data_IF_465175387099
#
_entry.id   IF_465175387099
#
_cell.length_a   1.000
_cell.length_b   1.000
_cell.length_c   1.000
_cell.angle_alpha   90.00
_cell.angle_beta   90.00
_cell.angle_gamma   90.00
#
_symmetry.space_group_name_H-M   'P 1'
#
loop_
_entity.id
_entity.type
_entity.pdbx_description
1 polymer ?
#
# COMPACT_ATOMS: atom_id res chain seq x y z
N UNK A 1 10.58 14.65 4.99
CA UNK A 1 11.84 13.33 4.87
C UNK A 1 10.93 12.21 3.77
N UNK A 2 11.35 11.98 2.84
CA UNK A 2 10.69 11.60 1.74
C UNK A 2 10.27 9.72 1.65
N UNK A 3 10.64 9.35 2.74
CA UNK A 3 10.68 7.79 3.37
C UNK A 3 9.85 7.38 4.76
N UNK A 4 8.53 7.72 4.64
CA UNK A 4 8.23 7.14 6.21
C UNK A 4 7.68 6.20 5.83
N UNK A 5 8.24 5.25 6.86
CA UNK A 5 7.27 3.85 7.12
C UNK A 5 7.75 3.37 8.91
N UNK A 6 7.33 3.03 9.12
CA UNK A 6 6.54 1.92 10.60
C UNK A 6 7.42 0.80 9.94
N UNK A 7 8.39 1.09 10.99
CA UNK A 7 9.41 -0.50 10.71
C UNK A 7 9.13 -1.34 12.13
N UNK A 8 8.55 -2.97 11.82
CA UNK A 8 8.41 -3.29 12.88
C UNK A 8 9.43 -4.49 12.91
N UNK A 9 9.95 -5.15 13.81
CA UNK A 9 10.46 -6.57 13.50
C UNK A 9 11.74 -6.27 13.12
N UNK A 10 12.71 -7.30 13.43
CA UNK A 10 14.32 -7.43 13.29
C UNK A 10 14.82 -8.54 12.21
N UNK A 11 13.86 -9.34 12.21
CA UNK A 11 14.03 -10.71 11.36
C UNK A 11 15.00 -10.62 9.90
N UNK A 12 15.76 -11.52 9.61
CA UNK A 12 16.46 -11.22 8.25
C UNK A 12 15.46 -11.06 6.89
N UNK A 13 14.44 -11.71 6.89
CA UNK A 13 13.48 -11.22 5.77
C UNK A 13 12.69 -10.15 5.50
N UNK A 14 12.34 -9.70 5.07
CA UNK A 14 12.28 -8.15 4.72
C UNK A 14 10.88 -8.55 3.75
N UNK A 15 10.22 -7.25 4.39
CA UNK A 15 8.57 -7.53 3.55
C UNK A 15 7.81 -5.96 3.74
N UNK A 16 7.74 -5.36 2.70
CA UNK A 16 7.06 -4.17 2.80
C UNK A 16 5.79 -4.25 2.18
N UNK A 17 4.81 -3.31 3.60
CA UNK A 17 2.82 -3.12 3.41
C UNK A 17 2.83 -2.52 2.56
N UNK A 18 1.60 -2.33 2.08
CA UNK A 18 1.25 -1.24 1.01
C UNK A 18 -0.37 -1.35 1.33
N UNK A 19 -1.06 -0.67 1.80
CA UNK A 19 -2.37 0.04 2.64
C UNK A 19 -3.17 -0.06 1.25
N UNK A 20 -4.08 -0.34 1.31
CA UNK A 20 -5.97 -0.03 0.87
C UNK A 20 -6.00 1.76 0.91
N UNK A 21 -6.91 1.81 -0.40
CA UNK A 21 -7.61 2.99 -0.29
C UNK A 21 -7.79 3.78 1.43
N UNK A 22 -7.86 4.62 2.02
CA UNK A 22 -7.88 5.08 3.13
C UNK A 22 -7.60 4.70 4.29
N UNK A 23 -6.40 3.70 3.77
CA UNK A 23 -5.17 3.28 4.54
C UNK A 23 -4.28 4.00 5.04
N UNK A 24 -3.64 4.13 6.20
CA UNK A 24 -1.92 4.43 6.44
C UNK A 24 -1.83 3.03 7.19
N UNK A 25 0.02 3.65 6.99
CA UNK A 25 1.08 3.04 8.01
C UNK A 25 1.07 2.10 9.02
N UNK A 26 -0.31 2.70 9.96
CA UNK A 26 -0.45 2.20 11.30
C UNK A 26 -1.87 2.09 11.48
N UNK A 27 -2.66 1.65 10.12
CA UNK A 27 -4.01 1.23 10.02
C UNK A 27 -4.58 -0.05 9.51
N UNK A 28 -3.20 -1.07 9.80
CA UNK A 28 -3.46 -2.20 9.85
C UNK A 28 -4.14 -3.52 10.91
N UNK A 29 -4.70 -2.86 11.91
CA UNK A 29 -5.33 -2.93 12.85
C UNK A 29 -4.94 -4.57 13.19
N UNK A 30 -5.55 -5.38 13.91
CA UNK A 30 -5.41 -6.68 14.72
C UNK A 30 -3.87 -7.75 13.82
N UNK A 31 -3.91 -7.58 12.84
CA UNK A 31 -2.55 -8.09 11.80
C UNK A 31 -1.61 -8.13 12.44
N UNK A 32 -1.62 -6.30 13.28
CA UNK A 32 0.07 -5.99 13.61
C UNK A 32 0.47 -6.59 14.82
N UNK A 33 -0.53 -6.89 15.48
CA UNK A 33 -0.58 -8.09 16.91
C UNK A 33 -0.01 -9.48 16.55
N UNK A 34 -0.14 -10.17 15.35
CA UNK A 34 -0.04 -11.39 14.76
C UNK A 34 1.38 -11.41 14.01
N UNK A 35 2.27 -10.63 13.96
CA UNK A 35 2.94 -10.64 13.10
C UNK A 35 4.42 -11.54 13.82
N UNK A 36 5.00 -12.44 13.27
CA UNK A 36 6.01 -12.89 13.47
C UNK A 36 7.64 -12.19 13.34
N UNK A 37 8.04 -10.91 14.32
CA UNK A 37 9.14 -9.47 14.00
C UNK A 37 10.29 -10.63 14.64
N UNK A 38 10.13 -11.72 14.49
CA UNK A 38 11.58 -12.43 15.28
C UNK A 38 12.25 -12.63 13.72
N UNK A 39 11.60 -13.13 12.46
CA UNK A 39 11.95 -13.96 11.78
C UNK A 39 11.71 -12.98 10.44
N UNK A 40 10.88 -11.64 10.88
CA UNK A 40 10.75 -10.50 9.55
C UNK A 40 10.95 -9.81 10.02
N UNK A 41 11.14 -8.32 9.26
CA UNK A 41 11.40 -6.57 9.56
C UNK A 41 10.17 -6.45 8.90
N UNK A 42 9.48 -5.52 9.18
CA UNK A 42 7.97 -5.38 8.15
C UNK A 42 8.31 -3.55 7.78
N UNK A 43 7.79 -3.73 6.55
CA UNK A 43 7.95 -1.70 6.47
C UNK A 43 6.74 -1.43 6.37
N UNK A 44 6.04 -0.62 6.94
CA UNK A 44 4.62 -0.12 6.30
C UNK A 44 4.34 1.02 6.34
N UNK A 45 4.29 1.44 5.19
CA UNK A 45 4.52 2.87 4.39
C UNK A 45 3.62 3.79 4.43
N UNK A 46 3.58 4.87 4.17
CA UNK A 46 2.98 5.83 3.95
C UNK A 46 2.63 6.25 2.60
N UNK A 47 1.89 6.75 1.96
CA UNK A 47 1.69 7.03 0.00
C UNK A 47 2.02 8.44 0.44
N UNK A 48 2.20 9.28 -0.76
CA UNK A 48 1.94 10.68 -0.90
C UNK A 48 0.30 11.17 -0.72
N UNK A 49 0.11 11.55 0.36
CA UNK A 49 -1.46 12.18 0.34
C UNK A 49 -1.83 11.02 1.54
N UNK A 50 -1.14 10.03 1.80
CA UNK A 50 -1.37 9.05 3.30
C UNK A 50 -0.58 9.93 4.50
N UNK A 51 -1.26 9.24 5.55
CA UNK A 51 -1.20 9.40 6.86
C UNK A 51 0.25 10.72 7.29
N UNK A 52 1.07 9.82 7.65
CA UNK A 52 2.73 10.86 8.17
C UNK A 52 2.85 11.61 6.56
N UNK A 53 2.61 11.24 5.56
CA UNK A 53 2.85 11.91 4.31
C UNK A 53 1.69 12.68 3.27
N UNK A 54 0.57 12.93 4.83
CA UNK A 54 -0.75 13.75 4.04
C UNK A 54 -0.14 14.99 3.42
N UNK A 55 0.53 15.41 3.64
CA UNK A 55 1.04 17.24 3.32
C UNK A 55 1.81 16.83 1.87
N UNK A 56 1.95 15.66 1.31
CA UNK A 56 3.25 15.75 0.39
C UNK A 56 2.48 15.78 -1.00
N UNK A 57 3.15 16.49 -2.05
CA UNK A 57 2.69 17.11 -3.08
C UNK A 57 2.48 15.40 -3.98
N UNK A 58 1.90 15.57 -5.02
CA UNK A 58 1.53 14.36 -5.90
C UNK A 58 3.11 14.43 -6.80
N UNK A 59 2.76 13.12 -8.02
CA UNK A 59 1.48 12.71 -8.30
C UNK A 59 1.10 11.24 -7.42
N UNK A 60 -0.11 11.34 -7.02
CA UNK A 60 -1.07 10.71 -6.96
C UNK A 60 -1.31 9.25 -7.41
N UNK A 61 -0.35 8.88 -8.08
CA UNK A 61 -0.49 7.36 -8.92
C UNK A 61 -0.33 6.59 -8.20
N UNK A 62 0.03 5.24 -8.90
CA UNK A 62 -0.29 3.34 -8.50
C UNK A 62 1.63 3.16 -8.79
N UNK A 63 1.90 4.28 -10.14
CA UNK A 63 3.27 3.71 -10.47
C UNK A 63 4.10 4.31 -9.39
N UNK A 64 3.49 5.93 -8.98
CA UNK A 64 4.34 6.41 -8.05
C UNK A 64 4.55 5.64 -6.43
N UNK A 65 3.53 4.92 -5.93
CA UNK A 65 3.37 4.42 -5.22
C UNK A 65 5.03 3.39 -5.49
N UNK A 66 4.56 2.91 -6.41
CA UNK A 66 5.80 1.54 -6.76
C UNK A 66 7.37 2.51 -6.87
N UNK A 67 7.68 3.45 -7.38
CA UNK A 67 8.55 3.95 -7.34
C UNK A 67 9.05 4.13 -5.77
N UNK A 68 8.17 4.95 -5.07
CA UNK A 68 8.56 5.32 -4.04
C UNK A 68 8.86 3.86 -2.93
N UNK A 69 8.27 2.80 -3.21
CA UNK A 69 8.12 1.68 -2.55
C UNK A 69 9.73 1.08 -2.64
N UNK A 70 9.99 1.26 -4.26
CA UNK A 70 11.67 0.81 -4.40
C UNK A 70 12.52 2.09 -3.70
N UNK A 71 12.63 3.18 -3.67
CA UNK A 71 12.68 4.18 -2.96
C UNK A 71 13.20 4.15 -1.64
N UNK A 72 12.19 3.39 -1.08
CA UNK A 72 11.93 3.47 0.72
C UNK A 72 13.13 1.90 0.88
N UNK A 73 12.78 0.63 0.01
CA UNK A 73 13.55 -0.49 0.06
C UNK A 73 15.03 0.06 -0.39
N UNK A 74 15.70 1.02 -1.05
CA UNK A 74 16.97 1.58 -1.13
C UNK A 74 17.36 2.28 0.04
N UNK A 75 16.48 3.17 0.17
CA UNK A 75 16.55 3.92 2.19
C UNK A 75 17.36 2.89 2.81
N UNK A 76 16.04 1.84 3.13
CA UNK A 76 16.56 0.72 3.87
C UNK A 76 17.66 0.01 3.98
N UNK A 77 18.34 -0.01 2.62
CA UNK A 77 19.59 -0.95 2.39
C UNK A 77 18.65 -2.70 1.93
N UNK A 78 17.56 -2.64 1.87
CA UNK A 78 16.88 -4.21 1.92
C UNK A 78 16.96 -4.51 0.23
N UNK A 79 18.09 -4.98 -0.53
CA UNK A 79 18.61 -5.44 -1.79
C UNK A 79 17.10 -6.49 -2.14
N UNK A 80 16.74 -7.11 -1.66
CA UNK A 80 15.61 -8.07 -1.89
C UNK A 80 13.97 -8.35 -0.91
N UNK A 81 13.06 -8.30 -0.84
CA UNK A 81 12.28 -8.46 -0.48
C UNK A 81 11.11 -8.97 -1.11
N UNK A 82 9.95 -8.93 0.11
CA UNK A 82 8.78 -9.66 -0.33
C UNK A 82 7.33 -8.33 -0.19
N UNK A 83 6.37 -8.32 -0.65
CA UNK A 83 5.70 -7.57 -0.53
C UNK A 83 4.32 -8.04 0.01
N UNK A 84 3.57 -7.41 0.67
CA UNK A 84 1.90 -7.73 1.03
C UNK A 84 1.31 -6.76 0.64
N UNK A 85 0.29 -6.28 -0.18
CA UNK A 85 -0.56 -5.34 -0.91
C UNK A 85 -1.98 -5.80 -0.23
N UNK A 86 -2.69 -4.57 0.19
CA UNK A 86 -3.89 -5.12 0.54
C UNK A 86 -5.04 -3.77 -0.18
N UNK A 87 -5.98 -4.31 -1.55
CA UNK A 87 -6.88 -3.40 -2.15
C UNK A 87 -5.90 -2.68 -3.14
N UNK A 88 -5.94 -1.45 -3.02
CA UNK A 88 -5.21 -0.68 -3.92
C UNK A 88 -3.89 -0.65 -3.94
N UNK A 89 -3.14 -1.41 -2.40
CA UNK A 89 -1.84 -1.68 -2.31
C UNK A 89 -1.38 -3.10 -3.13
N UNK A 90 -2.67 -3.92 -3.50
CA UNK A 90 -2.12 -5.05 -4.19
C UNK A 90 -2.32 -4.70 -5.87
N UNK A 91 -2.46 -3.61 -5.82
CA UNK A 91 -2.21 -3.34 -7.65
C UNK A 91 -0.39 -2.64 -7.33
N UNK A 92 -0.55 -1.86 -6.55
CA UNK A 92 1.08 -1.50 -5.99
C UNK A 92 2.04 -2.15 -6.14
N UNK A 93 1.62 -3.22 -5.65
CA UNK A 93 2.87 -4.79 -5.29
C UNK A 93 2.69 -5.05 -7.00
N UNK A 94 2.09 -5.39 -7.64
CA UNK A 94 2.38 -5.81 -9.23
C UNK A 94 3.04 -4.96 -9.88
N UNK A 95 2.63 -3.57 -9.53
CA UNK A 95 4.12 -2.35 -10.53
C UNK A 95 5.34 -2.71 -9.71
N UNK A 96 5.62 -3.03 -8.60
CA UNK A 96 6.78 -2.88 -8.29
C UNK A 96 7.52 -4.36 -8.65
N UNK A 97 6.49 -5.51 -8.85
CA UNK A 97 6.88 -6.59 -9.75
C UNK A 97 7.41 -5.92 -11.26
N UNK A 98 6.83 -5.73 -11.51
CA UNK A 98 6.75 -5.64 -13.01
C UNK A 98 8.86 -4.28 -13.19
N UNK A 99 8.55 -3.63 -12.29
CA UNK A 99 9.94 -2.41 -12.28
C UNK A 99 10.80 -2.97 -11.66
N UNK A 100 10.84 -4.58 -10.92
CA UNK A 100 11.73 -4.40 -10.14
C UNK A 100 12.18 -6.49 -10.19
N UNK A 101 12.14 -6.88 -11.08
CA UNK A 101 11.32 -8.58 -10.87
C UNK A 101 12.09 -9.51 -10.03
N UNK A 102 13.61 -8.85 -10.28
CA UNK A 102 15.07 -9.85 -9.45
C UNK A 102 14.75 -9.17 -8.02
N UNK A 103 13.77 -8.23 -7.51
CA UNK A 103 14.17 -7.96 -5.89
C UNK A 103 13.43 -8.59 -5.29
N UNK A 104 12.15 -8.47 -5.67
CA UNK A 104 10.63 -9.28 -5.18
C UNK A 104 10.55 -10.55 -5.14
N UNK A 105 10.93 -11.39 -4.10
CA UNK A 105 11.05 -12.81 -3.08
C UNK A 105 9.70 -13.74 -3.40
N UNK A 106 8.71 -12.67 -2.94
CA UNK A 106 6.97 -12.89 -3.23
C UNK A 106 6.00 -12.00 -2.63
N UNK A 107 5.19 -12.14 -2.70
CA UNK A 107 4.05 -11.11 -2.92
C UNK A 107 2.91 -11.89 -2.53
N UNK A 108 2.33 -10.98 -1.45
CA UNK A 108 1.08 -11.33 -0.84
C UNK A 108 -0.01 -10.09 -1.00
N UNK A 109 -1.29 -10.85 -1.67
CA UNK A 109 -2.28 -9.87 -1.92
C UNK A 109 -3.42 -10.18 -1.20
N UNK A 110 -4.08 -8.92 -0.49
CA UNK A 110 -5.36 -9.42 0.52
C UNK A 110 -6.12 -8.73 -0.21
N UNK A 111 -7.07 -9.47 -0.86
CA UNK A 111 -8.08 -8.97 -1.79
C UNK A 111 -7.78 -7.77 -2.60
N UNK A 112 -6.90 -8.30 -3.39
CA UNK A 112 -6.34 -6.79 -4.33
C UNK A 112 -6.93 -6.47 -5.32
N UNK A 113 -6.54 -4.87 -5.29
CA UNK A 113 -7.01 -4.80 -7.15
C UNK A 113 -5.80 -5.05 -8.29
N UNK A 114 -6.38 -5.41 -9.40
CA UNK A 114 -5.82 -5.96 -10.62
C UNK A 114 -4.77 -4.52 -10.80
N UNK A 115 -3.37 -4.98 -11.28
CA UNK A 115 -2.68 -4.26 -12.20
C UNK A 115 -3.25 -3.43 -13.30
N UNK A 116 -4.10 -3.74 -14.05
CA UNK A 116 -4.89 -3.14 -14.90
C UNK A 116 -6.08 -2.04 -14.84
N UNK A 117 -6.36 -2.19 -13.06
CA UNK A 117 -7.64 -1.26 -12.47
C UNK A 117 -8.67 -1.90 -12.03
N UNK A 118 -9.68 -1.49 -11.11
CA UNK A 118 -10.79 -1.41 -11.20
C UNK A 118 -11.55 -1.68 -12.54
N UNK A 119 -12.71 -2.68 -12.33
CA UNK A 119 -13.47 -2.38 -14.36
C UNK A 119 -14.87 -1.74 -13.67
N UNK A 120 -15.03 -0.38 -13.55
CA UNK A 120 -15.62 0.42 -13.09
C UNK A 120 -16.45 0.68 -14.80
N UNK A 121 -17.57 0.69 -14.74
CA UNK A 121 -18.02 1.86 -15.20
C UNK A 121 -18.27 3.33 -15.14
N UNK A 122 -18.55 3.99 -16.31
CA UNK A 122 -18.63 5.56 -15.72
C UNK A 122 -19.58 6.10 -14.79
N UNK A 123 -20.63 5.38 -14.15
CA UNK A 123 -21.45 5.61 -13.06
C UNK A 123 -20.34 5.22 -11.76
N UNK A 124 -19.90 4.11 -11.93
CA UNK A 124 -19.08 3.30 -10.75
C UNK A 124 -18.01 4.78 -10.63
N UNK A 125 -16.90 4.86 -11.25
CA UNK A 125 -16.12 6.04 -11.50
C UNK A 125 -16.49 7.26 -10.71
N UNK A 126 -17.99 7.91 -11.40
CA UNK A 126 -18.35 8.98 -10.78
C UNK A 126 -18.80 8.86 -9.56
N UNK A 127 -18.77 7.76 -8.59
CA UNK A 127 -19.76 7.41 -7.11
C UNK A 127 -18.10 7.77 -6.44
N UNK A 128 -16.86 6.42 -7.14
CA UNK A 128 -15.59 6.82 -6.47
C UNK A 128 -15.01 7.96 -6.37
N UNK A 129 -15.30 8.56 -7.13
CA UNK A 129 -14.49 10.19 -7.56
C UNK A 129 -15.12 10.80 -6.68
N UNK A 130 -16.75 10.92 -6.21
CA UNK A 130 -17.12 11.79 -5.35
C UNK A 130 -17.24 11.55 -4.27
N UNK A 131 -16.24 10.69 -3.40
CA UNK A 131 -15.77 10.99 -2.75
C UNK A 131 -14.31 11.32 -1.92
N UNK A 132 -13.90 11.71 -2.57
CA UNK A 132 -13.11 13.13 -2.54
C UNK A 132 -13.88 14.52 -1.85
N UNK A 133 -15.14 14.52 -2.16
CA UNK A 133 -15.25 16.10 -1.57
C UNK A 133 -16.76 15.46 -1.01
N UNK A 134 -17.14 14.46 -1.13
CA UNK A 134 -18.44 13.94 0.12
C UNK A 134 -18.49 12.45 1.41
N UNK A 135 -17.91 13.13 1.94
CA UNK A 135 -17.92 12.17 3.33
C UNK A 135 -19.30 10.96 3.51
N UNK A 136 -19.89 11.41 2.85
CA UNK A 136 -21.36 10.23 3.10
C UNK A 136 -20.93 9.03 2.01
N UNK A 137 -20.48 9.43 0.96
CA UNK A 137 -20.24 8.46 -0.22
C UNK A 137 -18.49 7.95 0.36
N UNK A 138 -17.77 8.16 0.97
CA UNK A 138 -16.77 7.80 1.65
C UNK A 138 -17.25 6.91 2.97
N UNK A 139 -18.30 6.78 3.86
CA UNK A 139 -18.74 5.72 4.55
C UNK A 139 -19.67 5.12 3.76
N UNK A 140 -20.18 5.25 2.61
CA UNK A 140 -20.98 4.16 1.86
C UNK A 140 -20.01 3.18 1.13
N UNK A 141 -18.63 3.95 0.62
CA UNK A 141 -17.78 2.90 0.21
C UNK A 141 -17.09 2.05 0.74
N UNK A 142 -17.04 2.27 2.44
CA UNK A 142 -15.81 1.99 3.71
C UNK A 142 -17.17 0.79 3.98
N UNK A 143 -18.55 0.68 3.77
CA UNK A 143 -19.49 0.21 4.35
C UNK A 143 -19.46 -1.22 3.36
N UNK A 144 -19.95 -0.78 2.10
CA UNK A 144 -19.96 -1.91 0.72
C UNK A 144 -18.38 -2.56 0.60
N UNK A 145 -17.44 -2.23 1.04
CA UNK A 145 -16.23 -2.70 0.94
C UNK A 145 -15.66 -3.84 2.06
N UNK A 146 -16.23 -3.29 3.16
CA UNK A 146 -15.95 -3.96 4.60
C UNK A 146 -17.56 -5.24 5.25
N UNK A 147 -18.36 -5.15 4.55
CA UNK A 147 -19.44 -5.61 4.99
C UNK A 147 -20.40 -5.58 6.59
#
# INVERSE_FOLDING_TARGET
MPHTAQIIGSGPNKVICLNGWFGHARGWGPLMHSLDTRHFSYAFMDYRGYGARKGSGGPYTIAQIAHDTLALADHLGWAHFSLIGHSMGGSAIQHVLADAPERVQALVGITPVPASGAPFDDAGWAFFASAAHDPAVRKAIIDLTTG
#
